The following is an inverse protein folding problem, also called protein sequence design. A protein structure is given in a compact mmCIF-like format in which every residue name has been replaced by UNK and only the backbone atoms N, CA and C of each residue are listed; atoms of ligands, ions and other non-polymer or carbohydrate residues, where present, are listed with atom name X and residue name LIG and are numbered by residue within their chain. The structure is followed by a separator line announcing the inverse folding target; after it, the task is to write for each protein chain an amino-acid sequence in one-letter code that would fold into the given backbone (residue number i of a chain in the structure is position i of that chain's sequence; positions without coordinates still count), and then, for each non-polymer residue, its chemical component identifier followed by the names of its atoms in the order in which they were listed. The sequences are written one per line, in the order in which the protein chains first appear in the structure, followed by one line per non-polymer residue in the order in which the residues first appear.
data_IF_802627248565
#
_entry.id   IF_802627248565
#
_cell.length_a   1.000
_cell.length_b   1.000
_cell.length_c   1.000
_cell.angle_alpha   90.00
_cell.angle_beta   90.00
_cell.angle_gamma   90.00
#
_symmetry.space_group_name_H-M   'P 1'
#
loop_
_entity.id
_entity.type
_entity.pdbx_description
1 polymer ?
#
# COMPACT_ATOMS: atom_id res chain seq x y z
N UNK A 1 -26.26 -10.48 -7.32
CA UNK A 1 -25.04 -11.04 -6.77
C UNK A 1 -24.39 -9.91 -5.94
N UNK A 2 -24.11 -10.62 -4.94
CA UNK A 2 -23.35 -10.14 -3.98
C UNK A 2 -21.73 -9.65 -4.71
N UNK A 3 -21.04 -8.15 -4.73
CA UNK A 3 -20.11 -7.95 -4.79
C UNK A 3 -18.83 -8.19 -3.94
N UNK A 4 -17.82 -8.61 -4.96
CA UNK A 4 -16.85 -9.61 -3.95
C UNK A 4 -15.92 -7.84 -3.81
N UNK A 5 -15.10 -7.83 -1.88
CA UNK A 5 -14.61 -6.94 -1.91
C UNK A 5 -13.07 -7.10 -2.58
N UNK A 6 -12.51 -6.41 -3.33
CA UNK A 6 -11.47 -7.13 -3.73
C UNK A 6 -10.31 -7.37 -2.95
N UNK A 7 -10.32 -6.38 -1.43
CA UNK A 7 -9.44 -6.51 -0.62
C UNK A 7 -9.42 -7.51 0.20
N UNK A 8 -10.24 -7.96 0.82
CA UNK A 8 -10.41 -9.30 1.41
C UNK A 8 -10.19 -10.64 0.67
N UNK A 9 -10.39 -10.46 -0.59
CA UNK A 9 -9.51 -11.35 -1.56
C UNK A 9 -8.81 -12.02 -1.58
N UNK A 10 -8.06 -10.89 -1.73
CA UNK A 10 -6.68 -10.45 -1.59
C UNK A 10 -6.09 -11.28 -0.26
N UNK A 11 -6.56 -10.37 1.03
CA UNK A 11 -6.35 -11.28 2.07
C UNK A 11 -6.58 -12.76 2.59
N UNK A 12 -7.35 -13.10 2.01
CA UNK A 12 -7.49 -14.44 1.82
C UNK A 12 -6.68 -15.23 1.35
N UNK A 13 -6.29 -14.79 -0.29
CA UNK A 13 -5.88 -15.30 -0.90
C UNK A 13 -4.08 -15.24 -0.82
N UNK A 14 -3.52 -14.40 -0.23
CA UNK A 14 -2.38 -14.03 0.34
C UNK A 14 -1.41 -14.82 1.09
N UNK A 15 -0.33 -15.24 0.42
CA UNK A 15 -0.06 -16.90 1.56
C UNK A 15 1.74 -16.01 1.07
N UNK A 16 2.12 -15.03 1.01
CA UNK A 16 3.53 -14.27 0.77
C UNK A 16 4.07 -13.85 1.92
N UNK A 17 3.22 -12.41 1.91
CA UNK A 17 3.66 -10.96 3.08
C UNK A 17 2.47 -10.78 3.85
N UNK A 18 3.10 -10.67 5.22
CA UNK A 18 2.43 -10.63 5.96
C UNK A 18 1.56 -9.20 5.92
N UNK A 19 -0.04 -9.18 6.55
CA UNK A 19 -1.01 -7.92 6.11
C UNK A 19 -1.24 -8.20 7.85
N UNK A 20 -0.98 -7.08 8.42
CA UNK A 20 -1.62 -6.52 9.81
C UNK A 20 -2.70 -5.70 9.92
N UNK A 21 -3.83 -6.12 8.99
CA UNK A 21 -4.76 -5.10 8.58
C UNK A 21 -6.10 -5.94 8.95
N UNK A 22 -7.41 -4.91 10.15
CA UNK A 22 -8.23 -5.70 10.24
C UNK A 22 -9.34 -5.87 8.96
N UNK A 23 -10.23 -6.39 9.01
CA UNK A 23 -10.48 -7.50 7.63
C UNK A 23 -12.01 -6.35 7.62
N UNK A 24 -12.86 -5.80 8.74
CA UNK A 24 -13.63 -4.65 8.54
C UNK A 24 -13.53 -3.35 8.10
N UNK A 25 -11.53 -3.25 8.29
CA UNK A 25 -11.50 -2.03 7.06
C UNK A 25 -11.38 -2.18 5.91
N UNK A 26 -11.53 -3.52 4.95
CA UNK A 26 -11.23 -3.41 4.05
C UNK A 26 -12.88 -2.97 3.26
N UNK A 27 -13.76 -2.77 4.04
CA UNK A 27 -14.82 -3.01 3.65
C UNK A 27 -14.72 -1.04 2.92
N UNK A 28 -14.73 -0.72 4.24
CA UNK A 28 -14.06 1.09 3.96
C UNK A 28 -13.03 1.27 3.30
N UNK A 29 -12.24 0.67 3.16
CA UNK A 29 -11.55 0.95 1.88
C UNK A 29 -12.09 1.16 0.78
N UNK A 30 -12.97 0.07 0.75
CA UNK A 30 -13.30 -0.43 -1.02
C UNK A 30 -14.26 0.81 -1.03
N UNK A 31 -14.53 1.14 -0.37
CA UNK A 31 -15.85 2.44 -0.04
C UNK A 31 -15.53 3.43 -0.91
N UNK A 32 -14.66 4.01 -0.36
CA UNK A 32 -13.68 5.35 -0.84
C UNK A 32 -12.36 4.75 -1.53
N UNK A 33 -11.84 4.13 -2.12
CA UNK A 33 -11.53 3.69 -2.88
C UNK A 33 -11.32 3.00 -3.89
N UNK A 34 -12.68 2.68 -4.02
CA UNK A 34 -12.56 1.47 -5.55
C UNK A 34 -13.17 2.54 -6.97
N UNK A 35 -13.20 3.78 -7.08
CA UNK A 35 -12.97 4.63 -8.13
C UNK A 35 -11.59 5.54 -8.08
N UNK A 36 -10.79 4.76 -7.47
CA UNK A 36 -9.44 5.09 -7.97
C UNK A 36 -8.64 3.83 -9.16
N UNK A 37 -9.26 2.49 -8.87
CA UNK A 37 -8.91 1.49 -9.12
C UNK A 37 -8.52 1.69 -10.48
N UNK A 38 -7.31 1.14 -11.30
CA UNK A 38 -6.85 1.23 -12.72
C UNK A 38 -6.82 2.32 -13.20
N UNK A 39 -6.11 3.73 -11.99
CA UNK A 39 -6.42 4.83 -12.72
C UNK A 39 -4.79 5.11 -12.18
N UNK A 40 -4.20 6.24 -12.60
CA UNK A 40 -3.06 6.72 -12.49
C UNK A 40 -2.66 7.26 -11.54
N UNK A 41 -2.52 6.80 -10.08
CA UNK A 41 -2.99 6.83 -8.65
C UNK A 41 -1.89 7.22 -8.72
N UNK A 42 -1.59 7.77 -7.10
CA UNK A 42 -0.33 7.51 -6.27
C UNK A 42 -0.67 7.66 -5.05
N UNK A 43 -0.56 6.97 -4.26
CA UNK A 43 -1.05 5.82 -2.61
C UNK A 43 0.50 6.07 -1.79
N UNK A 44 0.51 6.48 -1.45
CA UNK A 44 1.63 6.76 -0.24
C UNK A 44 1.11 6.53 1.29
N UNK A 45 2.44 5.58 1.86
CA UNK A 45 2.00 4.86 3.01
C UNK A 45 3.49 5.00 4.00
N UNK A 46 2.79 5.57 4.93
CA UNK A 46 3.83 5.81 6.10
C UNK A 46 3.93 4.58 7.05
N UNK A 47 5.22 3.76 7.47
CA UNK A 47 4.48 2.45 8.14
C UNK A 47 4.66 1.64 7.20
N UNK A 48 5.70 1.03 6.72
CA UNK A 48 6.08 -0.14 5.75
C UNK A 48 5.85 -1.68 6.11
N UNK A 49 6.77 -1.62 7.66
CA UNK A 49 7.05 -2.82 7.93
C UNK A 49 7.37 -3.72 6.83
N UNK A 50 6.69 -5.30 6.59
CA UNK A 50 7.17 -5.92 6.14
C UNK A 50 6.91 -6.14 4.74
N UNK A 51 5.95 -4.64 3.85
CA UNK A 51 5.67 -4.40 2.70
C UNK A 51 4.15 -5.17 2.55
N UNK A 52 3.33 -5.90 3.17
CA UNK A 52 2.29 -6.56 2.55
C UNK A 52 1.67 -5.74 2.35
N UNK A 53 1.47 -4.58 3.11
CA UNK A 53 -0.01 -3.04 2.41
C UNK A 53 0.59 -2.98 1.17
N UNK A 54 1.68 -2.87 0.88
CA UNK A 54 2.39 -2.31 -0.82
C UNK A 54 2.00 -3.10 -1.46
N UNK A 55 2.22 -4.23 -1.51
CA UNK A 55 1.86 -5.72 -2.40
C UNK A 55 0.04 -5.40 -2.70
N UNK A 56 -0.25 -5.23 -1.01
CA UNK A 56 -2.01 -5.12 -1.09
C UNK A 56 -2.51 -4.34 -2.12
N UNK A 57 -1.71 -2.55 -2.03
CA UNK A 57 -2.14 -1.44 -2.70
C UNK A 57 -1.52 -1.90 -4.19
N UNK A 58 -1.25 -2.56 -4.54
CA UNK A 58 -0.19 -2.92 -5.63
C UNK A 58 -1.58 -3.60 -6.45
N UNK A 59 -1.70 -4.39 -5.91
CA UNK A 59 -2.99 -5.49 -6.62
C UNK A 59 -4.12 -4.41 -6.59
N UNK A 60 -4.29 -3.90 -5.80
CA UNK A 60 -5.76 -3.73 -5.69
C UNK A 60 -5.65 -2.21 -6.44
N UNK A 61 -4.81 -1.82 -6.40
CA UNK A 61 -5.17 -0.13 -7.42
C UNK A 61 -4.76 -0.54 -9.10
N UNK A 62 -3.67 -1.66 -9.02
CA UNK A 62 -3.47 -2.14 -10.38
C UNK A 62 -2.01 -1.15 -10.60
N UNK A 63 -1.32 -1.56 -12.22
CA UNK A 63 -0.48 -1.68 -12.90
C UNK A 63 -0.18 0.27 -12.94
N UNK A 64 -0.98 0.43 -12.69
CA UNK A 64 -1.18 2.21 -13.81
C UNK A 64 -0.86 3.09 -12.21
N UNK A 65 -1.11 2.68 -10.86
CA UNK A 65 -0.65 3.12 -9.85
C UNK A 65 0.74 3.18 -9.20
N UNK A 66 1.10 4.42 -8.49
CA UNK A 66 2.63 4.59 -8.17
C UNK A 66 2.34 4.37 -6.60
N UNK A 67 3.08 3.89 -6.22
CA UNK A 67 3.23 3.62 -4.83
C UNK A 67 4.48 3.68 -4.10
N UNK A 68 4.45 4.66 -3.10
CA UNK A 68 5.32 5.28 -2.15
C UNK A 68 5.25 4.78 -0.64
N UNK A 69 6.01 4.02 -0.22
CA UNK A 69 6.55 3.57 1.37
C UNK A 69 7.31 4.51 1.73
N UNK A 70 7.33 5.15 3.38
CA UNK A 70 7.80 6.01 3.77
C UNK A 70 7.93 4.85 5.01
N UNK A 71 9.15 4.80 5.70
CA UNK A 71 10.02 4.26 7.04
C UNK A 71 10.72 4.68 7.81
N UNK A 72 10.82 4.29 8.75
CA UNK A 72 12.38 4.99 9.15
C UNK A 72 13.41 3.74 9.11
N UNK A 73 12.26 2.68 9.09
CA UNK A 73 13.61 1.28 9.28
C UNK A 73 14.73 1.19 7.90
N UNK A 74 16.03 1.45 8.00
CA UNK A 74 16.50 0.90 6.47
C UNK A 74 15.94 -0.51 5.65
N UNK A 75 15.98 -0.93 6.30
CA UNK A 75 15.50 -2.38 6.08
C UNK A 75 13.95 -2.19 4.74
N UNK A 76 13.84 -1.39 5.32
CA UNK A 76 12.35 -1.37 4.23
C UNK A 76 12.80 -1.18 3.01
N UNK A 77 13.81 -1.02 2.48
CA UNK A 77 14.74 0.12 1.10
C UNK A 77 14.51 -1.47 0.29
N UNK A 78 14.62 -2.47 0.68
CA UNK A 78 14.89 -3.86 -0.31
C UNK A 78 12.97 -4.20 -0.51
N UNK A 79 12.12 -3.35 -0.14
CA UNK A 79 11.23 -3.60 -0.55
C UNK A 79 11.02 -2.80 -1.78
N UNK A 80 11.22 -2.26 -2.41
CA UNK A 80 11.55 -1.21 -3.46
C UNK A 80 11.36 -2.17 -4.97
N UNK A 81 10.63 -1.90 -5.88
CA UNK A 81 10.15 -2.77 -6.99
C UNK A 81 9.70 -1.89 -7.86
N UNK A 82 9.15 -2.70 -9.16
CA UNK A 82 8.50 -1.98 -10.08
C UNK A 82 7.13 -1.08 -9.95
N UNK A 83 6.87 -0.18 -10.01
CA UNK A 83 5.65 0.71 -9.42
C UNK A 83 5.71 1.10 -7.43
N UNK A 84 6.87 0.58 -6.87
CA UNK A 84 6.57 0.44 -5.55
C UNK A 84 8.65 1.23 -5.44
N UNK A 85 8.28 2.81 -4.63
CA UNK A 85 9.44 3.76 -4.36
C UNK A 85 8.87 3.30 -2.64
N UNK A 86 10.39 3.42 -2.04
CA UNK A 86 10.80 3.67 -0.89
C UNK A 86 11.78 4.41 -0.76
N UNK A 87 11.25 5.03 0.51
CA UNK A 87 12.28 6.42 1.13
C UNK A 87 12.15 6.07 2.10
N UNK A 88 13.60 6.35 3.27
CA UNK A 88 13.81 6.02 4.40
C UNK A 88 14.16 7.71 4.99
N UNK A 89 13.04 7.71 6.32
CA UNK A 89 13.32 9.15 6.65
C UNK A 89 11.61 8.93 7.97
N UNK A 90 11.92 9.83 8.50
CA UNK A 90 10.85 9.81 9.75
C UNK A 90 9.35 10.92 8.82
N UNK A 91 8.35 10.30 9.21
CA UNK A 91 7.29 11.60 9.09
C UNK A 91 7.13 12.66 10.17
N UNK A 92 8.05 12.72 10.97
CA UNK A 92 8.20 14.11 11.83
C UNK A 92 9.24 14.77 11.25
N UNK A 93 10.29 14.20 10.36
CA UNK A 93 11.07 15.04 9.67
C UNK A 93 10.70 16.24 8.01
N UNK A 94 10.45 17.14 8.59
CA UNK A 94 9.92 18.10 7.68
C UNK A 94 10.61 18.09 6.21
N UNK A 95 11.98 18.20 6.58
CA UNK A 95 13.00 18.66 5.64
C UNK A 95 12.65 17.71 4.64
N UNK A 96 12.94 16.03 5.04
CA UNK A 96 12.53 15.06 4.30
C UNK A 96 11.67 14.69 3.67
N UNK A 97 10.42 15.36 4.50
CA UNK A 97 8.69 15.05 3.75
C UNK A 97 8.73 15.90 2.24
N UNK A 98 9.52 17.45 2.65
CA UNK A 98 9.57 18.37 1.06
C UNK A 98 10.47 17.56 0.23
N UNK A 99 11.50 16.93 0.44
CA UNK A 99 12.07 16.45 -0.76
C UNK A 99 11.55 15.28 -1.41
N UNK A 100 10.68 14.32 -1.21
CA UNK A 100 9.08 13.29 -1.45
C UNK A 100 8.53 13.84 -3.09
#
# INVERSE_FOLDING_TARGET
MKKINPLKSYFYSNDGSLIHKWLHYFDIYDRHFSKFRKQPVVIMEFGVSHGGSLQMWKKYFGRKARIIGIDINPECEKLAEKQVEIYIGSQEDRAFLKRL
#
